data_IF_357758140802
#
_entry.id   IF_357758140802
#
_cell.length_a   1.000
_cell.length_b   1.000
_cell.length_c   1.000
_cell.angle_alpha   90.00
_cell.angle_beta   90.00
_cell.angle_gamma   90.00
#
_symmetry.space_group_name_H-M   'P 1'
#
loop_
_entity.id
_entity.type
_entity.pdbx_description
1 polymer ?
#
# COMPACT_ATOMS: atom_id res chain seq x y z
N UNK A 1 -19.95 9.33 -7.39
CA UNK A 1 -18.40 8.84 -6.68
C UNK A 1 -19.11 9.26 -4.97
N UNK A 2 -18.53 8.15 -4.28
CA UNK A 2 -18.62 8.83 -2.74
C UNK A 2 -17.57 8.80 -1.88
N UNK A 3 -17.63 8.52 -0.47
CA UNK A 3 -16.25 8.98 0.25
C UNK A 3 -15.16 7.58 -0.14
N UNK A 4 -13.99 7.57 0.92
CA UNK A 4 -13.00 6.70 0.93
C UNK A 4 -14.06 5.27 1.32
N UNK A 5 -13.09 4.15 0.81
CA UNK A 5 -13.40 2.59 0.74
C UNK A 5 -13.02 2.46 2.25
N UNK A 6 -13.95 1.92 3.11
CA UNK A 6 -13.77 1.56 4.90
C UNK A 6 -13.20 0.27 4.70
N UNK A 7 -12.82 -0.52 3.25
CA UNK A 7 -12.10 -1.79 3.10
C UNK A 7 -10.89 -1.23 2.83
N UNK A 8 -10.43 -0.07 3.16
CA UNK A 8 -9.28 -0.36 3.08
C UNK A 8 -8.97 0.88 4.57
N UNK A 9 -8.73 0.68 5.55
CA UNK A 9 -8.22 0.51 7.05
C UNK A 9 -7.01 1.91 6.75
N UNK A 10 -5.80 1.81 5.87
CA UNK A 10 -4.78 2.31 5.67
C UNK A 10 -4.33 1.89 4.86
N UNK A 11 -3.73 3.29 3.81
CA UNK A 11 -3.02 2.84 2.59
C UNK A 11 -3.58 2.41 1.46
N UNK A 12 -3.78 2.94 0.11
CA UNK A 12 -4.55 2.91 -1.24
C UNK A 12 -5.95 2.39 -0.96
N UNK A 13 -6.36 3.58 0.39
CA UNK A 13 -7.53 4.39 0.22
C UNK A 13 -8.05 5.37 -0.60
N UNK A 14 -6.96 6.31 -0.49
CA UNK A 14 -6.42 7.19 -1.59
C UNK A 14 -6.14 6.87 -3.08
N UNK A 15 -5.61 5.97 -3.07
CA UNK A 15 -5.17 5.47 -4.97
C UNK A 15 -6.84 4.99 -5.60
N UNK A 16 -7.37 4.03 -4.55
CA UNK A 16 -8.90 3.75 -5.19
C UNK A 16 -9.58 4.58 -5.47
N UNK A 17 -9.73 5.90 -4.28
CA UNK A 17 -10.68 7.12 -4.75
C UNK A 17 -10.25 7.39 -5.97
N UNK A 18 -8.94 7.91 -6.09
CA UNK A 18 -8.35 8.41 -7.74
C UNK A 18 -9.06 7.78 -8.60
N UNK A 19 -8.62 5.97 -8.62
CA UNK A 19 -8.83 5.74 -9.56
C UNK A 19 -10.31 5.13 -10.04
N UNK A 20 -11.46 5.81 -8.90
CA UNK A 20 -12.73 5.55 -8.96
C UNK A 20 -13.51 6.75 -9.45
N UNK A 21 -12.18 8.09 -9.44
CA UNK A 21 -12.98 9.10 -10.12
C UNK A 21 -12.10 9.12 -11.53
N UNK A 22 -11.40 8.99 -11.77
CA UNK A 22 -10.42 8.82 -13.35
C UNK A 22 -11.37 7.95 -13.78
N UNK A 23 -12.25 6.67 -13.68
CA UNK A 23 -13.52 5.77 -14.66
C UNK A 23 -14.40 6.50 -14.72
N UNK A 24 -14.74 7.54 -13.89
CA UNK A 24 -15.85 8.65 -13.89
C UNK A 24 -15.25 9.87 -14.88
N UNK A 25 -14.30 9.73 -16.00
CA UNK A 25 -13.85 11.32 -16.31
C UNK A 25 -13.59 11.99 -16.03
N UNK A 26 -13.01 11.84 -14.53
CA UNK A 26 -12.40 13.16 -14.07
C UNK A 26 -10.73 12.81 -14.05
N UNK A 27 -9.93 14.41 -14.10
CA UNK A 27 -8.42 14.05 -14.69
C UNK A 27 -7.77 14.51 -13.23
N UNK A 28 -6.75 13.60 -13.00
CA UNK A 28 -5.75 14.06 -12.02
C UNK A 28 -4.76 14.41 -12.57
N UNK A 29 -4.41 15.65 -11.82
CA UNK A 29 -3.51 16.59 -12.10
C UNK A 29 -2.26 16.47 -11.29
N UNK A 30 -0.92 16.74 -11.61
CA UNK A 30 0.73 16.92 -10.99
C UNK A 30 0.79 18.26 -10.79
N UNK A 31 0.62 19.25 -9.90
CA UNK A 31 0.88 20.27 -9.48
C UNK A 31 2.38 20.61 -9.03
N UNK A 32 3.32 21.06 -9.80
CA UNK A 32 4.76 21.06 -9.08
C UNK A 32 4.92 22.41 -8.71
N UNK A 33 4.40 23.16 -8.58
CA UNK A 33 4.50 24.56 -7.68
C UNK A 33 4.25 24.09 -6.34
N UNK A 34 3.32 23.37 -6.13
CA UNK A 34 2.77 22.69 -4.47
C UNK A 34 3.76 21.81 -3.39
N UNK A 35 4.02 22.57 -2.82
CA UNK A 35 4.97 21.70 -1.78
C UNK A 35 4.62 21.24 -0.64
N UNK A 36 4.52 19.83 -0.13
CA UNK A 36 4.03 19.40 1.52
C UNK A 36 5.92 18.89 1.64
N UNK A 37 5.55 19.15 3.01
CA UNK A 37 7.17 18.29 4.07
C UNK A 37 6.22 17.02 4.37
N UNK A 38 7.19 16.03 3.39
CA UNK A 38 6.82 14.98 4.27
C UNK A 38 7.54 14.56 5.12
N UNK A 39 7.57 14.32 6.23
CA UNK A 39 8.67 13.04 7.06
C UNK A 39 8.47 12.02 7.23
N UNK A 40 9.22 11.07 6.43
CA UNK A 40 9.23 9.99 6.40
C UNK A 40 9.36 9.04 7.92
N UNK A 41 8.49 8.05 8.23
CA UNK A 41 8.04 7.63 9.65
C UNK A 41 8.07 8.77 10.46
N UNK A 42 7.42 9.66 10.35
CA UNK A 42 6.85 10.83 11.47
C UNK A 42 6.15 10.60 12.26
N UNK A 43 5.16 9.93 12.09
CA UNK A 43 4.43 8.99 13.35
C UNK A 43 4.64 7.40 13.44
N UNK A 44 5.46 7.18 13.00
CA UNK A 44 6.23 5.70 13.13
C UNK A 44 7.42 5.66 13.57
N UNK A 45 8.11 6.66 14.44
CA UNK A 45 9.46 6.13 15.10
C UNK A 45 10.90 6.08 14.22
N UNK A 46 10.43 6.68 13.00
CA UNK A 46 11.40 5.58 11.94
C UNK A 46 11.43 4.16 11.62
N UNK A 47 9.73 3.52 12.23
CA UNK A 47 9.81 2.15 12.01
C UNK A 47 8.33 1.81 11.70
N UNK A 48 8.01 1.14 10.27
CA UNK A 48 6.47 0.67 10.31
C UNK A 48 6.17 -0.76 10.46
N UNK A 49 5.44 -0.65 12.16
CA UNK A 49 4.92 -2.18 12.59
C UNK A 49 4.30 -2.94 12.12
N UNK A 50 4.05 -3.86 11.94
CA UNK A 50 3.94 -4.93 11.63
C UNK A 50 2.58 -4.86 10.98
N UNK A 51 1.31 -4.28 11.83
CA UNK A 51 -0.06 -4.35 11.41
C UNK A 51 -0.03 -2.97 10.45
N UNK A 52 0.74 -2.02 10.64
CA UNK A 52 0.82 -0.78 9.20
C UNK A 52 1.70 -1.81 8.11
N UNK A 53 2.40 -2.54 7.90
CA UNK A 53 3.21 -3.80 6.90
C UNK A 53 1.97 -4.28 6.42
N UNK A 54 0.97 -5.40 7.53
CA UNK A 54 0.49 -5.90 6.88
C UNK A 54 -1.03 -4.95 5.89
N UNK A 55 -1.34 -3.91 6.61
CA UNK A 55 -2.37 -3.20 6.05
C UNK A 55 -2.02 -2.67 4.68
N UNK A 56 -0.57 -2.20 4.27
CA UNK A 56 0.19 -1.89 3.29
C UNK A 56 -0.21 -2.56 2.11
N UNK A 57 0.26 -4.12 2.07
CA UNK A 57 0.20 -5.27 1.21
C UNK A 57 -1.29 -5.65 1.38
N UNK A 58 -1.74 -6.21 2.02
CA UNK A 58 -3.72 -6.28 2.16
C UNK A 58 -4.29 -5.05 1.08
N UNK A 59 -4.08 -3.86 1.35
CA UNK A 59 -4.37 -2.43 0.21
C UNK A 59 -3.58 -3.17 -0.89
N UNK A 60 -2.45 -3.32 -1.29
CA UNK A 60 -1.84 -3.17 -2.67
C UNK A 60 -2.88 -4.20 -3.38
N UNK A 61 -3.06 -5.66 -2.76
CA UNK A 61 -3.92 -6.94 -3.47
C UNK A 61 -4.91 -6.13 -3.48
N UNK A 62 -5.83 -6.06 -2.23
CA UNK A 62 -7.13 -4.90 -2.99
C UNK A 62 -7.08 -4.32 -4.10
N UNK A 63 -6.41 -3.29 -4.25
CA UNK A 63 -6.48 -2.48 -4.90
C UNK A 63 -6.32 -3.14 -6.57
N UNK A 64 -5.13 -3.53 -6.67
CA UNK A 64 -5.01 -4.95 -7.97
C UNK A 64 -6.20 -5.80 -8.76
N UNK A 65 -6.60 -6.33 -7.47
CA UNK A 65 -8.08 -7.22 -7.84
C UNK A 65 -8.79 -6.33 -8.40
N UNK A 66 -8.92 -5.21 -7.99
CA UNK A 66 -10.16 -4.56 -8.14
C UNK A 66 -10.27 -3.82 -9.41
N UNK A 67 -8.59 -3.13 -10.14
CA UNK A 67 -8.41 -2.11 -10.84
C UNK A 67 -7.92 -3.04 -11.91
N UNK A 68 -6.95 -3.58 -12.28
CA UNK A 68 -5.99 -4.25 -12.34
C UNK A 68 -6.21 -6.14 -13.01
N UNK A 69 -6.66 -7.13 -12.06
CA UNK A 69 -6.73 -8.12 -12.13
C UNK A 69 -7.62 -8.95 -13.26
N UNK A 70 -8.71 -8.16 -13.72
CA UNK A 70 -9.63 -8.05 -14.72
C UNK A 70 -8.86 -8.07 -15.83
N UNK A 71 -7.60 -7.53 -16.12
CA UNK A 71 -6.99 -7.01 -17.37
C UNK A 71 -5.81 -7.53 -17.34
N UNK A 72 -5.99 -9.14 -16.89
CA UNK A 72 -4.66 -9.83 -16.34
C UNK A 72 -4.68 -11.64 -17.24
N UNK A 73 -3.62 -11.80 -17.39
CA UNK A 73 -4.02 -13.49 -17.24
C UNK A 73 -3.68 -13.91 -16.02
N UNK A 74 -4.03 -15.51 -15.49
CA UNK A 74 -4.48 -16.44 -14.28
C UNK A 74 -3.25 -15.89 -13.93
N UNK A 75 -2.17 -16.17 -15.06
CA UNK A 75 -0.20 -16.24 -14.47
C UNK A 75 0.02 -14.96 -13.85
N UNK A 76 -0.06 -13.86 -14.69
CA UNK A 76 0.48 -12.84 -14.41
C UNK A 76 -0.21 -12.46 -12.90
N UNK A 77 -1.58 -12.82 -12.47
CA UNK A 77 -2.39 -12.58 -11.19
C UNK A 77 -1.48 -12.77 -10.27
N UNK A 78 -1.33 -14.29 -10.72
CA UNK A 78 -0.19 -15.04 -9.55
C UNK A 78 0.84 -14.76 -9.32
N UNK A 79 1.61 -13.85 -10.45
CA UNK A 79 2.94 -13.66 -10.09
C UNK A 79 2.86 -12.59 -9.07
N UNK A 80 1.62 -11.59 -9.24
CA UNK A 80 1.65 -10.22 -8.42
C UNK A 80 1.88 -10.13 -7.52
N UNK A 81 0.22 -11.85 -6.78
CA UNK A 81 -0.27 -12.22 -5.56
C UNK A 81 1.16 -12.91 -4.98
N UNK A 82 2.16 -13.38 -5.76
CA UNK A 82 3.21 -13.97 -4.99
C UNK A 82 4.08 -13.51 -4.36
N UNK A 83 4.78 -11.42 -5.40
CA UNK A 83 5.33 -10.50 -5.26
C UNK A 83 4.87 -10.08 -4.12
N UNK A 84 3.67 -9.66 -3.89
CA UNK A 84 2.76 -9.05 -3.02
C UNK A 84 3.56 -9.64 -1.45
N UNK A 85 2.91 -11.19 -1.82
CA UNK A 85 3.02 -11.54 -0.41
C UNK A 85 4.64 -12.07 -0.01
N UNK A 86 5.81 -12.42 -0.91
CA UNK A 86 7.15 -12.57 -1.06
C UNK A 86 7.87 -10.69 -0.31
N UNK A 87 7.06 -9.85 -0.85
CA UNK A 87 7.36 -8.27 -0.36
C UNK A 87 6.89 -8.46 1.03
N UNK A 88 5.76 -8.72 1.81
CA UNK A 88 5.63 -8.79 2.84
C UNK A 88 6.55 -9.79 3.89
N UNK A 89 6.48 -10.53 3.26
CA UNK A 89 7.18 -11.66 4.06
C UNK A 89 8.67 -11.15 4.67
N UNK A 90 9.45 -10.85 4.07
CA UNK A 90 10.98 -9.90 3.46
C UNK A 90 10.71 -9.14 3.98
N UNK A 91 9.54 -7.87 4.25
CA UNK A 91 9.34 -6.76 5.54
C UNK A 91 9.30 -7.18 6.94
N UNK A 92 8.66 -8.29 7.02
CA UNK A 92 7.92 -8.94 8.11
C UNK A 92 9.43 -9.67 8.98
N UNK A 93 10.41 -10.37 8.27
CA UNK A 93 11.59 -10.92 8.99
C UNK A 93 12.23 -9.78 9.02
N UNK A 94 12.77 -8.96 8.51
CA UNK A 94 13.46 -7.65 8.37
C UNK A 94 13.30 -6.70 9.98
N UNK A 95 11.97 -6.91 9.92
CA UNK A 95 11.17 -6.14 11.16
C UNK A 95 11.76 -7.06 12.35
N UNK A 96 11.44 -8.02 12.35
CA UNK A 96 11.89 -8.95 13.19
C UNK A 96 12.75 -9.07 13.70
N UNK A 97 14.08 -9.43 12.82
CA UNK A 97 15.87 -9.08 13.20
C UNK A 97 15.96 -7.82 13.77
N UNK A 98 15.37 -6.65 13.42
CA UNK A 98 15.74 -5.55 13.79
C UNK A 98 15.00 -5.40 15.32
N UNK A 99 14.44 -5.76 15.60
CA UNK A 99 13.49 -6.04 16.73
C UNK A 99 14.11 -6.79 18.12
N UNK A 100 14.70 -8.11 17.76
CA UNK A 100 15.01 -8.48 18.39
C UNK A 100 16.47 -8.53 18.94
N UNK A 101 17.16 -7.77 18.17
CA UNK A 101 18.88 -6.77 18.19
C UNK A 101 18.73 -5.69 19.68
N UNK A 102 17.41 -5.29 19.69
CA UNK A 102 17.17 -3.97 21.15
C UNK A 102 16.89 -4.89 22.23
N UNK A 103 16.40 -6.35 22.39
CA UNK A 103 16.21 -6.90 23.47
C UNK A 103 17.44 -7.39 24.40
N UNK A 104 18.98 -7.00 23.87
CA UNK A 104 19.69 -7.58 25.01
C UNK A 104 20.82 -6.60 25.42
N UNK A 105 20.33 -5.46 25.59
CA UNK A 105 20.95 -4.51 26.70
C UNK A 105 20.45 -3.99 28.27
#
# INVERSE_FOLDING_TARGET
>A
VGLFDEGYWMYMEDLDLCRRLMDRGWTTFYEPRARALHTKAGTTDGHRGARLNIAFHRGMGRFYRRHQASHHSAAVNLAVYIGIGTKLAISLLRGALRGGAVSSG
#
